data_IF_991788856734
#
_entry.id   IF_991788856734
#
_cell.length_a   1.000
_cell.length_b   1.000
_cell.length_c   1.000
_cell.angle_alpha   90.00
_cell.angle_beta   90.00
_cell.angle_gamma   90.00
#
_symmetry.space_group_name_H-M   'P 1'
#
loop_
_entity.id
_entity.type
_entity.pdbx_description
1 polymer ?
#
# COMPACT_ATOMS: atom_id res chain seq x y z
N UNK A 1 5.03 23.21 6.60
CA UNK A 1 4.05 23.31 7.22
C UNK A 1 4.06 22.09 8.32
N UNK A 2 4.40 22.58 9.83
CA UNK A 2 3.85 21.78 11.21
C UNK A 2 2.23 22.21 11.39
N UNK A 3 1.55 21.35 11.37
CA UNK A 3 0.43 21.50 12.10
C UNK A 3 -0.23 20.41 13.01
N UNK A 4 -1.02 20.62 14.04
CA UNK A 4 -1.16 19.90 14.39
C UNK A 4 -3.11 19.49 13.82
N UNK A 5 -3.26 18.19 14.48
CA UNK A 5 -5.26 18.14 14.13
C UNK A 5 -6.09 17.79 15.46
N UNK A 6 -6.59 18.14 15.14
CA UNK A 6 -7.03 18.04 17.11
C UNK A 6 -8.51 16.95 16.69
N UNK A 7 -8.88 15.67 17.21
CA UNK A 7 -9.65 14.74 17.07
C UNK A 7 -10.86 15.05 17.68
N UNK A 8 -11.82 15.42 16.93
CA UNK A 8 -13.15 15.47 17.28
C UNK A 8 -13.66 14.06 17.60
N UNK A 9 -15.12 14.33 18.08
CA UNK A 9 -15.28 12.78 18.41
C UNK A 9 -16.38 12.48 17.10
N UNK A 10 -16.65 13.80 16.46
CA UNK A 10 -17.02 12.96 15.18
C UNK A 10 -16.41 12.74 13.96
N UNK A 11 -14.75 12.68 13.89
CA UNK A 11 -13.93 11.75 13.39
C UNK A 11 -14.45 10.83 12.46
N UNK A 12 -13.94 10.91 11.10
CA UNK A 12 -14.56 9.79 9.93
C UNK A 12 -13.86 8.53 10.45
N UNK A 13 -14.17 7.51 10.63
CA UNK A 13 -14.00 5.92 11.22
C UNK A 13 -12.56 5.87 10.78
N UNK A 14 -11.45 5.94 9.85
CA UNK A 14 -10.61 5.59 9.09
C UNK A 14 -9.47 6.39 10.02
N UNK A 15 -10.13 7.60 9.95
CA UNK A 15 -9.05 8.15 10.71
C UNK A 15 -8.80 8.05 11.98
N UNK A 16 -10.46 7.46 12.67
CA UNK A 16 -10.07 7.06 14.47
C UNK A 16 -9.11 5.97 14.31
N UNK A 17 -9.49 5.00 13.38
CA UNK A 17 -8.53 3.90 13.07
C UNK A 17 -6.97 3.85 13.14
N UNK A 18 -6.82 5.02 12.39
CA UNK A 18 -5.25 5.15 12.40
C UNK A 18 -4.69 5.69 13.59
N UNK A 19 -5.68 7.08 14.06
CA UNK A 19 -5.12 7.39 14.95
C UNK A 19 -4.93 6.17 16.23
N UNK A 20 -5.16 4.93 16.69
CA UNK A 20 -5.22 4.33 17.56
C UNK A 20 -4.89 3.27 17.30
N UNK A 21 -3.87 2.95 16.08
CA UNK A 21 -3.02 2.17 15.31
C UNK A 21 -1.66 2.09 15.79
N UNK A 22 -1.16 3.19 16.43
CA UNK A 22 0.13 3.19 16.83
C UNK A 22 1.14 4.38 15.56
N UNK A 23 2.29 4.21 15.74
CA UNK A 23 3.05 4.87 14.97
C UNK A 23 4.69 4.16 14.48
N UNK A 24 4.52 4.23 13.34
CA UNK A 24 5.70 3.48 12.56
C UNK A 24 6.90 4.20 12.15
N UNK A 25 8.14 3.92 12.05
CA UNK A 25 9.09 4.00 11.41
C UNK A 25 9.47 4.10 9.96
N UNK A 26 9.36 5.55 9.69
CA UNK A 26 9.44 5.38 7.77
C UNK A 26 10.52 4.78 7.45
N UNK A 27 10.69 4.29 6.14
CA UNK A 27 12.00 3.91 5.19
C UNK A 27 11.45 3.87 4.04
N UNK A 28 10.07 4.06 3.52
CA UNK A 28 9.79 3.77 2.35
C UNK A 28 10.50 4.71 1.41
N UNK A 29 11.19 5.85 1.78
CA UNK A 29 11.57 6.52 1.05
C UNK A 29 13.29 6.36 0.62
N UNK A 30 13.45 5.32 1.51
CA UNK A 30 14.67 4.91 1.18
C UNK A 30 14.45 3.91 -0.32
N UNK A 31 13.60 3.72 -0.80
CA UNK A 31 13.52 2.74 -2.20
C UNK A 31 12.26 3.87 -3.50
N UNK A 32 11.80 4.81 -2.83
CA UNK A 32 10.90 5.63 -3.40
C UNK A 32 11.50 6.66 -4.57
N UNK A 33 11.01 6.67 -5.62
CA UNK A 33 11.24 7.35 -6.91
C UNK A 33 11.95 9.00 -6.46
N UNK A 34 13.09 9.15 -7.00
CA UNK A 34 13.63 10.78 -7.05
C UNK A 34 12.38 11.87 -7.16
N UNK A 35 12.03 11.41 -8.50
CA UNK A 35 10.89 12.10 -9.38
C UNK A 35 9.61 12.25 -8.61
N UNK A 36 9.37 11.64 -6.98
CA UNK A 36 8.00 11.72 -6.07
C UNK A 36 7.92 13.27 -6.06
N UNK A 37 6.40 13.88 -6.49
CA UNK A 37 5.90 14.94 -6.49
C UNK A 37 5.07 15.01 -5.24
N UNK A 38 3.94 13.71 -4.91
CA UNK A 38 3.54 13.70 -3.44
C UNK A 38 3.80 12.33 -2.76
N UNK A 39 4.17 12.49 -1.55
CA UNK A 39 4.56 11.81 -0.74
C UNK A 39 3.92 11.53 0.20
N UNK A 40 2.35 10.09 0.84
CA UNK A 40 2.01 9.86 1.94
C UNK A 40 2.60 9.13 2.24
N UNK A 41 2.94 9.07 3.81
CA UNK A 41 3.28 7.69 4.40
C UNK A 41 2.15 7.37 5.44
N UNK A 42 1.83 6.49 5.79
CA UNK A 42 0.58 5.80 6.67
C UNK A 42 1.48 4.91 7.56
N UNK A 43 1.52 5.25 8.79
CA UNK A 43 2.35 4.36 9.72
C UNK A 43 1.59 3.73 10.98
N UNK A 44 1.38 2.63 11.21
CA UNK A 44 0.80 2.15 11.94
C UNK A 44 1.83 0.85 13.15
N UNK A 45 1.26 -0.10 13.96
CA UNK A 45 1.74 -1.07 15.11
C UNK A 45 1.95 -2.16 14.17
N UNK A 46 0.79 -2.54 13.67
CA UNK A 46 0.51 -3.91 13.13
C UNK A 46 -1.11 -3.67 12.18
N UNK A 47 -0.79 -4.07 10.76
CA UNK A 47 -2.02 -3.76 10.06
C UNK A 47 -3.38 -5.06 10.40
N UNK A 48 -3.02 -5.67 11.48
CA UNK A 48 -4.31 -6.09 12.11
C UNK A 48 -5.30 -5.70 12.84
N UNK A 49 -4.28 -4.76 13.82
CA UNK A 49 -4.54 -3.83 14.78
C UNK A 49 -5.69 -3.16 13.79
N UNK A 50 -5.11 -2.11 13.24
CA UNK A 50 -5.52 -1.43 12.18
C UNK A 50 -7.07 -1.66 11.83
N UNK A 51 -6.79 -2.93 10.88
CA UNK A 51 -8.42 -3.31 10.34
C UNK A 51 -9.38 -3.93 11.46
N UNK A 52 -8.87 -4.04 12.94
CA UNK A 52 -9.60 -4.33 14.02
C UNK A 52 -10.38 -3.17 14.55
N UNK A 53 -9.13 -2.15 14.50
CA UNK A 53 -9.68 -0.77 15.02
C UNK A 53 -10.86 0.24 13.82
N UNK A 54 -10.56 -0.09 12.61
CA UNK A 54 -11.62 0.22 11.73
C UNK A 54 -12.79 -0.50 11.49
N UNK A 55 -12.92 -1.87 12.13
CA UNK A 55 -14.08 -2.57 11.99
C UNK A 55 -15.10 -2.15 13.06
N UNK A 56 -14.40 -1.87 14.48
CA UNK A 56 -15.15 -1.36 15.78
C UNK A 56 -15.64 0.20 14.90
N UNK A 57 -14.96 1.37 14.85
CA UNK A 57 -14.74 2.61 14.17
C UNK A 57 -16.32 2.22 13.46
N UNK A 58 -16.13 1.75 12.32
CA UNK A 58 -17.15 1.80 11.28
C UNK A 58 -18.91 0.79 12.19
N UNK A 59 -18.65 -0.27 12.95
CA UNK A 59 -19.43 -0.29 13.55
C UNK A 59 -20.45 0.62 14.19
N UNK A 60 -19.63 1.21 15.49
CA UNK A 60 -20.34 2.03 16.02
C UNK A 60 -20.88 3.28 15.00
N UNK A 61 -20.40 3.79 14.11
CA UNK A 61 -20.03 5.17 13.63
C UNK A 61 -21.30 5.00 11.92
N UNK A 62 -21.13 4.05 11.46
CA UNK A 62 -21.56 3.91 10.26
C UNK A 62 -21.91 2.26 10.03
N UNK A 63 -23.16 1.32 10.77
CA UNK A 63 -23.44 0.51 10.89
C UNK A 63 -23.76 -0.45 9.19
N UNK A 64 -24.11 0.55 8.49
CA UNK A 64 -24.19 -0.35 6.99
C UNK A 64 -23.16 -0.40 5.88
N UNK A 65 -22.26 0.77 6.41
CA UNK A 65 -20.75 0.65 6.03
C UNK A 65 -19.82 -0.70 6.46
N UNK A 66 -20.13 -1.12 7.67
CA UNK A 66 -19.89 -2.15 8.31
C UNK A 66 -20.25 -3.36 7.84
N UNK A 67 -21.38 -3.60 7.72
CA UNK A 67 -22.24 -4.86 7.29
C UNK A 67 -21.88 -5.36 5.40
N UNK A 68 -21.63 -4.04 5.22
CA UNK A 68 -21.19 -3.82 3.53
C UNK A 68 -19.64 -4.61 3.30
N UNK A 69 -19.26 -4.08 4.64
CA UNK A 69 -17.49 -4.41 4.69
C UNK A 69 -17.39 -5.28 4.50
N UNK A 70 -17.68 -6.21 5.91
CA UNK A 70 -17.43 -7.55 6.70
C UNK A 70 -18.45 -8.74 5.16
N UNK A 71 -19.82 -8.05 4.72
CA UNK A 71 -19.84 -9.53 3.40
C UNK A 71 -18.84 -9.36 2.27
N UNK A 72 -18.60 -7.96 1.77
CA UNK A 72 -17.31 -7.93 1.10
C UNK A 72 -16.49 -8.98 1.40
N UNK A 73 -15.94 -9.10 2.54
CA UNK A 73 -14.81 -9.78 2.84
C UNK A 73 -15.17 -10.93 2.60
N UNK A 74 -16.25 -11.48 3.14
CA UNK A 74 -16.55 -12.55 3.26
C UNK A 74 -17.14 -13.07 2.23
N UNK A 75 -17.30 -12.89 0.94
CA UNK A 75 -17.84 -13.01 -0.03
C UNK A 75 -16.48 -13.03 -0.66
N UNK A 76 -15.20 -12.72 -0.97
CA UNK A 76 -13.84 -12.55 -1.05
C UNK A 76 -13.56 -13.29 -0.65
N UNK A 77 -13.17 -13.92 0.84
CA UNK A 77 -12.39 -15.12 1.31
C UNK A 77 -12.97 -16.46 0.68
N UNK A 78 -14.86 -16.24 0.61
CA UNK A 78 -15.57 -17.90 0.70
C UNK A 78 -14.41 -18.31 -1.26
N UNK A 79 -14.99 -16.55 -1.97
CA UNK A 79 -14.84 -17.18 -3.37
C UNK A 79 -12.89 -17.86 -4.04
N UNK A 80 -12.97 -17.33 -2.98
CA UNK A 80 -11.12 -16.95 -3.34
C UNK A 80 -10.41 -18.22 -2.65
N UNK A 81 -11.02 -18.63 -1.37
CA UNK A 81 -10.23 -19.97 -0.20
C UNK A 81 -9.51 -19.47 0.09
N UNK A 82 -9.09 -18.02 0.95
CA UNK A 82 -7.93 -17.24 1.14
C UNK A 82 -8.68 -16.27 2.31
N UNK A 83 -7.95 -16.21 3.76
CA UNK A 83 -8.41 -15.80 4.42
C UNK A 83 -7.45 -14.30 4.26
N UNK A 84 -8.23 -13.22 4.19
CA UNK A 84 -7.08 -11.94 4.43
C UNK A 84 -6.41 -11.69 5.71
N UNK A 85 -6.86 -11.88 6.76
CA UNK A 85 -5.63 -11.68 7.53
C UNK A 85 -4.77 -12.46 7.80
N UNK A 86 -4.40 -13.80 7.40
CA UNK A 86 -3.51 -14.61 7.06
C UNK A 86 -2.93 -14.47 5.87
N UNK A 87 -3.56 -14.43 4.97
CA UNK A 87 -2.58 -14.24 3.94
C UNK A 87 -2.42 -13.00 2.93
N UNK A 88 -2.81 -11.81 3.68
CA UNK A 88 -2.54 -10.78 3.18
C UNK A 88 -2.02 -10.05 4.46
N UNK A 89 -2.59 -9.52 5.32
CA UNK A 89 -2.28 -8.93 6.70
C UNK A 89 -1.22 -9.28 7.43
N UNK A 90 -0.93 -10.40 7.05
CA UNK A 90 -0.09 -10.92 8.25
C UNK A 90 1.33 -11.33 8.01
N UNK A 91 1.90 -10.90 6.59
CA UNK A 91 3.75 -10.75 6.68
C UNK A 91 3.19 -9.18 6.03
N UNK A 92 2.53 -7.99 6.35
CA UNK A 92 2.74 -6.57 6.18
C UNK A 92 3.14 -6.13 7.63
N UNK A 93 3.99 -5.13 7.26
CA UNK A 93 4.80 -4.48 8.21
C UNK A 93 3.62 -3.47 9.04
N UNK A 94 3.78 -2.33 9.63
CA UNK A 94 3.85 -1.37 9.49
C UNK A 94 3.52 0.00 8.85
N UNK A 95 3.91 -0.10 7.70
CA UNK A 95 4.54 1.07 6.85
C UNK A 95 3.76 0.73 5.43
N UNK A 96 2.93 2.05 5.04
CA UNK A 96 2.31 2.05 4.13
C UNK A 96 3.08 3.14 3.25
N UNK A 97 3.23 3.18 1.75
CA UNK A 97 3.49 4.76 1.16
C UNK A 97 2.85 4.60 0.00
N UNK A 98 2.15 5.45 -0.42
CA UNK A 98 1.78 5.85 -1.53
C UNK A 98 2.43 7.23 -1.64
N UNK A 99 2.53 7.48 -3.22
CA UNK A 99 3.23 8.12 -3.80
C UNK A 99 2.85 8.49 -5.39
N UNK A 100 2.65 9.79 -5.97
CA UNK A 100 2.54 9.93 -6.87
C UNK A 100 3.87 11.03 -7.78
N UNK A 101 4.73 10.56 -8.74
CA UNK A 101 5.74 10.93 -8.88
C UNK A 101 5.62 11.60 -10.98
N UNK A 102 6.29 12.56 -11.09
CA UNK A 102 6.41 12.48 -12.23
C UNK A 102 6.62 11.59 -13.80
N UNK A 103 6.26 11.42 -15.16
CA UNK A 103 6.15 10.71 -15.77
C UNK A 103 7.99 10.54 -15.86
N UNK A 104 8.14 8.99 -15.70
CA UNK A 104 9.50 8.90 -15.86
C UNK A 104 9.73 8.11 -17.74
N UNK A 105 10.99 7.59 -17.63
CA UNK A 105 11.23 6.93 -18.95
C UNK A 105 10.33 6.40 -19.53
N UNK A 106 9.59 5.20 -19.13
CA UNK A 106 8.96 4.52 -19.73
C UNK A 106 7.24 5.00 -19.69
N UNK A 107 7.09 6.09 -19.03
CA UNK A 107 5.87 6.24 -19.12
C UNK A 107 5.30 8.08 -19.29
N UNK A 108 4.17 8.16 -19.84
CA UNK A 108 3.60 9.58 -20.44
C UNK A 108 2.56 10.60 -19.15
N UNK A 109 1.97 9.93 -18.27
CA UNK A 109 1.69 10.15 -17.26
C UNK A 109 1.84 10.24 -15.79
N UNK A 110 1.90 10.91 -14.76
CA UNK A 110 1.91 10.77 -13.51
C UNK A 110 1.89 9.15 -13.09
N UNK A 111 2.78 8.88 -12.11
CA UNK A 111 2.77 7.56 -12.07
C UNK A 111 2.49 7.14 -10.62
N UNK A 112 1.58 6.14 -10.37
CA UNK A 112 0.89 6.10 -8.88
C UNK A 112 1.62 5.11 -8.28
N UNK A 113 2.43 5.25 -7.63
CA UNK A 113 3.13 3.54 -6.49
C UNK A 113 1.86 3.63 -5.08
N UNK A 114 2.25 2.45 -4.79
CA UNK A 114 1.85 1.73 -3.43
C UNK A 114 2.97 1.19 -2.89
N UNK A 115 3.67 1.34 -1.88
CA UNK A 115 5.04 0.73 -1.32
C UNK A 115 3.89 -0.05 -0.25
N UNK A 116 4.12 -1.28 0.53
CA UNK A 116 3.61 -2.01 1.24
C UNK A 116 5.21 -2.86 2.00
N UNK A 117 5.35 -2.43 3.23
CA UNK A 117 6.40 -2.65 3.86
C UNK A 117 6.36 -4.09 4.20
N UNK A 118 7.50 -4.93 3.68
CA UNK A 118 7.00 -6.53 4.39
C UNK A 118 7.64 -6.91 5.82
N UNK A 119 7.46 -7.67 6.34
CA UNK A 119 7.86 -8.28 8.12
C UNK A 119 9.13 -9.07 7.47
N UNK A 120 9.54 -9.33 6.28
CA UNK A 120 9.63 -10.66 5.44
C UNK A 120 9.40 -10.59 4.08
N UNK A 121 10.38 -10.18 3.32
CA UNK A 121 9.75 -10.18 1.80
C UNK A 121 9.45 -12.04 1.00
N UNK A 122 10.41 -12.94 1.60
CA UNK A 122 10.44 -14.48 1.49
C UNK A 122 8.73 -14.53 1.93
N UNK A 123 8.18 -14.11 3.36
CA UNK A 123 6.77 -14.07 3.48
C UNK A 123 5.35 -13.85 2.64
N UNK A 124 6.04 -12.83 2.18
CA UNK A 124 4.89 -11.73 1.21
C UNK A 124 5.25 -12.54 -0.12
N UNK A 125 6.13 -12.99 -0.37
CA UNK A 125 6.31 -13.94 -2.04
C UNK A 125 5.32 -15.04 -1.77
N UNK A 126 5.62 -15.80 -0.75
CA UNK A 126 5.16 -16.82 -0.38
C UNK A 126 3.43 -16.93 -0.39
N UNK A 127 2.74 -15.78 0.11
CA UNK A 127 1.72 -15.28 0.46
C UNK A 127 1.03 -14.56 -0.98
N UNK A 128 1.52 -14.32 -1.59
CA UNK A 128 1.12 -13.73 -3.17
C UNK A 128 1.00 -14.45 -3.65
N UNK A 129 2.09 -15.79 -4.09
CA UNK A 129 1.75 -16.78 -4.90
C UNK A 129 0.45 -17.33 -4.31
N UNK A 130 0.31 -17.88 -3.24
CA UNK A 130 -0.72 -18.64 -3.03
C UNK A 130 -2.11 -18.21 -3.02
N UNK A 131 -2.04 -16.36 -3.28
CA UNK A 131 -3.42 -16.00 -3.53
C UNK A 131 -3.15 -15.83 -5.07
N UNK A 132 -2.77 -15.62 -6.24
CA UNK A 132 -2.34 -16.01 -7.33
C UNK A 132 -2.58 -17.21 -7.43
N UNK A 133 -2.59 -18.31 -6.85
CA UNK A 133 -2.82 -19.47 -7.21
C UNK A 133 -4.53 -19.95 -6.87
N UNK A 134 -5.01 -19.61 -5.83
CA UNK A 134 -6.34 -19.39 -5.68
C UNK A 134 -7.27 -18.58 -6.82
N UNK A 135 -6.74 -17.46 -6.80
CA UNK A 135 -7.41 -17.06 -7.91
C UNK A 135 -7.43 -17.33 -9.12
N UNK A 136 -5.88 -18.34 -9.98
CA UNK A 136 -5.87 -19.10 -11.06
C UNK A 136 -7.31 -20.43 -10.97
N UNK A 137 -7.01 -20.98 -10.03
CA UNK A 137 -8.28 -21.99 -9.70
C UNK A 137 -9.30 -21.57 -9.39
N UNK A 138 -9.86 -20.14 -9.53
CA UNK A 138 -11.71 -19.94 -9.19
C UNK A 138 -11.88 -18.91 -10.14
N UNK A 139 -11.20 -18.61 -11.09
CA UNK A 139 -11.34 -17.45 -11.75
C UNK A 139 -10.67 -17.52 -13.44
N UNK A 140 -11.12 -17.40 -14.42
CA UNK A 140 -10.70 -17.45 -15.99
C UNK A 140 -9.76 -16.46 -16.04
N UNK A 141 -9.22 -15.46 -14.79
CA UNK A 141 -8.41 -14.33 -14.80
C UNK A 141 -7.00 -15.12 -15.13
N UNK A 142 -6.52 -14.09 -16.00
CA UNK A 142 -5.02 -14.87 -16.67
C UNK A 142 -3.86 -13.86 -15.73
N UNK A 143 -3.21 -14.48 -14.54
CA UNK A 143 -2.19 -13.58 -14.17
C UNK A 143 -0.96 -13.83 -15.04
N UNK A 144 -0.31 -12.74 -15.61
CA UNK A 144 0.54 -12.01 -16.22
C UNK A 144 1.71 -12.01 -15.66
N UNK A 145 3.19 -12.43 -15.78
CA UNK A 145 4.39 -12.10 -15.46
C UNK A 145 5.44 -11.44 -16.39
N UNK A 146 5.62 -11.26 -16.11
CA UNK A 146 7.08 -10.24 -17.15
C UNK A 146 8.10 -9.66 -16.36
N UNK A 147 9.22 -10.28 -16.94
CA UNK A 147 10.24 -9.84 -16.28
C UNK A 147 11.33 -8.82 -16.92
N UNK A 148 11.42 -7.96 -15.96
CA UNK A 148 12.35 -6.69 -16.32
C UNK A 148 13.43 -6.31 -15.27
N UNK A 149 15.13 -6.61 -16.08
CA UNK A 149 16.06 -7.25 -15.77
C UNK A 149 16.06 -7.87 -14.37
N UNK A 150 16.37 -7.74 -13.29
CA UNK A 150 16.39 -8.66 -12.52
C UNK A 150 14.49 -8.47 -11.48
N UNK A 151 13.99 -8.06 -12.19
CA UNK A 151 12.43 -7.59 -11.37
C UNK A 151 11.79 -8.60 -12.36
N UNK A 152 10.51 -9.20 -11.65
CA UNK A 152 9.43 -9.64 -11.73
C UNK A 152 8.09 -9.10 -11.71
N UNK A 153 7.10 -8.66 -12.89
CA UNK A 153 6.30 -7.57 -12.71
C UNK A 153 5.19 -8.41 -12.92
N UNK A 154 4.06 -8.43 -12.03
CA UNK A 154 3.04 -9.58 -11.87
C UNK A 154 1.96 -8.28 -11.81
N UNK A 155 0.81 -9.29 -12.37
CA UNK A 155 -0.30 -8.82 -12.60
C UNK A 155 -1.53 -9.71 -11.93
N UNK A 156 -2.40 -8.65 -11.18
CA UNK A 156 -3.25 -9.57 -10.47
C UNK A 156 -4.80 -8.78 -10.75
N UNK A 157 -5.48 -9.65 -11.57
CA UNK A 157 -6.86 -8.82 -12.38
C UNK A 157 -7.81 -9.32 -11.63
N UNK A 158 -7.34 -8.75 -10.40
CA UNK A 158 -8.36 -8.39 -9.29
C UNK A 158 -9.31 -7.04 -8.80
N UNK A 159 -9.73 -6.81 -9.54
CA UNK A 159 -10.60 -5.17 -9.14
C UNK A 159 -11.01 -5.19 -7.75
N UNK A 160 -10.58 -4.18 -7.28
CA UNK A 160 -11.34 -3.25 -5.96
C UNK A 160 -10.40 -4.13 -5.06
N UNK A 161 -9.54 -4.93 -5.25
CA UNK A 161 -8.52 -6.13 -4.05
C UNK A 161 -8.13 -4.90 -3.21
N UNK A 162 -7.45 -4.13 -2.80
CA UNK A 162 -6.97 -3.09 -1.97
C UNK A 162 -8.28 -2.69 -1.68
N UNK A 163 -9.07 -1.63 -1.94
CA UNK A 163 -10.52 -1.37 -1.25
C UNK A 163 -11.31 -2.25 -0.39
N UNK A 164 -11.01 -3.96 -0.36
CA UNK A 164 -11.82 -4.08 0.41
C UNK A 164 -11.40 -4.38 1.49
N UNK A 165 -9.71 -4.66 1.83
CA UNK A 165 -8.62 -3.89 2.99
C UNK A 165 -8.99 -2.40 3.40
N UNK A 166 -8.52 -2.01 2.93
CA UNK A 166 -8.16 -0.70 3.12
C UNK A 166 -9.07 0.55 2.69
N UNK A 167 -10.38 0.35 2.20
CA UNK A 167 -11.61 0.94 2.09
C UNK A 167 -11.19 2.03 1.14
N UNK A 168 -11.56 3.63 1.42
CA UNK A 168 -11.68 4.24 0.63
C UNK A 168 -10.39 4.55 -0.26
N UNK A 169 -9.68 5.18 1.06
CA UNK A 169 -8.19 5.21 0.88
C UNK A 169 -7.24 4.43 -0.63
N UNK A 170 -7.80 3.18 -0.73
CA UNK A 170 -6.85 2.99 -1.83
C UNK A 170 -8.04 2.48 -2.91
N UNK A 171 -9.07 3.24 -3.26
CA UNK A 171 -9.80 3.33 -4.60
C UNK A 171 -8.93 3.17 -5.75
N UNK A 172 -7.88 4.25 -5.59
CA UNK A 172 -7.35 4.34 -6.99
C UNK A 172 -6.50 3.17 -7.32
N UNK A 173 -6.40 2.11 -6.94
CA UNK A 173 -5.44 0.66 -6.99
C UNK A 173 -6.27 -0.13 -7.33
N UNK A 174 -7.18 -0.20 -8.80
CA UNK A 174 -8.39 -1.23 -9.40
C UNK A 174 -7.47 -2.13 -9.47
N UNK A 175 -6.56 -2.07 -10.53
CA UNK A 175 -5.97 -3.41 -11.29
C UNK A 175 -4.28 -3.18 -10.53
N UNK A 176 -3.95 -4.00 -9.71
CA UNK A 176 -2.68 -4.06 -9.33
C UNK A 176 -1.49 -4.65 -10.36
N UNK A 177 -0.85 -4.07 -10.71
CA UNK A 177 0.75 -4.43 -11.32
C UNK A 177 1.57 -4.67 -9.50
N UNK A 178 2.30 -5.59 -9.58
CA UNK A 178 3.21 -5.50 -8.46
C UNK A 178 4.40 -6.36 -8.87
N UNK A 179 5.30 -5.49 -7.94
CA UNK A 179 6.75 -6.03 -8.10
C UNK A 179 7.09 -6.46 -6.35
N UNK A 180 8.69 -7.04 -6.08
CA UNK A 180 9.43 -6.42 -4.86
C UNK A 180 10.91 -6.20 -4.94
N UNK A 181 10.60 -4.88 -4.62
CA UNK A 181 11.94 -4.32 -4.22
C UNK A 181 12.27 -4.10 -2.39
N UNK A 182 13.32 -4.59 -2.35
CA UNK A 182 13.75 -5.04 -1.14
C UNK A 182 12.78 -5.44 0.10
N UNK A 183 12.69 -4.74 0.87
CA UNK A 183 11.67 -5.11 2.07
C UNK A 183 10.13 -4.59 1.40
N UNK A 184 10.19 -4.48 0.51
CA UNK A 184 8.70 -3.84 -0.04
C UNK A 184 8.04 -4.36 -0.84
N UNK A 185 6.47 -4.97 -1.17
CA UNK A 185 5.68 -5.32 -2.66
C UNK A 185 5.57 -3.91 -2.74
N UNK A 186 5.71 -3.93 -4.32
CA UNK A 186 5.32 -2.76 -4.80
C UNK A 186 4.60 -2.22 -5.71
N UNK A 187 3.11 -1.46 -5.69
CA UNK A 187 2.08 -1.99 -6.47
C UNK A 187 1.63 -0.59 -7.34
N UNK A 188 1.29 -1.17 -8.32
CA UNK A 188 0.73 0.61 -9.65
C UNK A 188 -0.19 -0.09 -10.33
N UNK A 189 -1.20 0.74 -10.68
CA UNK A 189 -2.31 0.38 -12.00
C UNK A 189 -1.42 0.01 -13.54
N UNK A 190 -0.40 0.34 -13.65
CA UNK A 190 0.04 0.44 -14.58
C UNK A 190 1.83 -0.30 -14.19
N UNK A 191 1.85 -1.31 -15.22
CA UNK A 191 2.99 -1.98 -15.75
C UNK A 191 3.97 -1.24 -16.30
N UNK A 192 4.21 -0.04 -16.93
CA UNK A 192 4.62 0.57 -17.42
C UNK A 192 5.50 2.19 -15.71
N UNK A 193 4.37 1.97 -14.93
CA UNK A 193 4.86 3.21 -13.69
C UNK A 193 5.65 1.94 -13.03
N UNK A 194 5.99 1.02 -13.04
CA UNK A 194 6.35 -0.28 -12.19
C UNK A 194 7.85 -0.24 -13.08
N UNK A 195 8.17 -0.28 -14.14
CA UNK A 195 9.34 0.04 -14.90
C UNK A 195 10.30 0.83 -14.38
N UNK A 196 9.17 2.12 -14.88
CA UNK A 196 9.86 3.43 -14.22
C UNK A 196 10.50 3.24 -12.54
N UNK A 197 9.58 2.48 -12.05
CA UNK A 197 9.92 2.71 -10.76
C UNK A 197 11.50 2.05 -10.24
N UNK A 198 11.46 0.62 -10.96
CA UNK A 198 12.53 -0.13 -10.90
C UNK A 198 13.34 0.58 -11.53
N UNK A 199 13.19 1.21 -12.95
CA UNK A 199 14.60 1.85 -13.59
C UNK A 199 15.11 3.06 -12.33
N UNK A 200 14.26 3.87 -11.92
CA UNK A 200 14.67 4.64 -10.81
C UNK A 200 15.87 4.00 -9.41
N UNK A 201 15.08 3.00 -9.23
CA UNK A 201 15.81 2.16 -8.10
C UNK A 201 16.93 1.85 -8.45
N UNK A 202 17.45 1.05 -10.26
CA UNK A 202 18.51 1.13 -10.01
C UNK A 202 19.51 1.31 -10.42
N UNK A 203 19.05 2.87 -10.81
CA UNK A 203 19.71 4.12 -10.74
C UNK A 203 20.19 4.73 -9.95
N UNK A 204 19.88 4.44 -8.65
CA UNK A 204 19.97 4.82 -7.47
C UNK A 204 19.62 6.58 -7.44
N UNK A 205 18.26 6.77 -7.85
CA UNK A 205 17.48 8.66 -8.41
C UNK A 205 16.26 7.84 -7.50
N UNK A 206 16.66 7.88 -6.10
CA UNK A 206 16.11 7.60 -5.02
C UNK A 206 15.51 8.91 -4.46
N UNK A 207 14.01 9.04 -3.53
CA UNK A 207 13.63 9.92 -2.71
C UNK A 207 14.55 10.99 -1.68
N UNK A 208 14.95 9.65 -0.58
CA UNK A 208 16.37 10.01 0.18
C UNK A 208 17.72 10.60 -0.57
N UNK A 209 17.64 10.73 -1.52
CA UNK A 209 18.64 12.16 -2.14
C UNK A 209 18.16 12.88 -2.96
N UNK A 210 16.93 13.23 -2.73
CA UNK A 210 16.57 14.51 -3.31
C UNK A 210 16.94 15.54 -2.11
N UNK A 211 17.37 16.99 -1.85
CA UNK A 211 17.44 17.91 -1.18
C UNK A 211 16.50 18.28 -0.63
N UNK A 212 15.58 18.68 -1.45
CA UNK A 212 14.49 19.21 -0.50
C UNK A 212 14.18 18.24 0.19
N UNK A 213 13.51 17.14 0.07
CA UNK A 213 13.15 15.79 0.72
C UNK A 213 14.04 15.81 1.91
N UNK A 214 15.65 15.47 1.92
CA UNK A 214 16.28 15.57 3.19
C UNK A 214 16.29 16.73 4.38
N UNK A 215 16.09 18.23 2.95
CA UNK A 215 15.96 19.09 4.58
C UNK A 215 14.44 18.91 5.56
N UNK A 216 13.28 18.44 4.19
CA UNK A 216 11.95 18.40 5.08
C UNK A 216 11.74 17.17 6.15
N UNK A 217 12.76 16.24 6.21
CA UNK A 217 12.99 14.93 6.96
C UNK A 217 13.55 15.73 8.18
N UNK A 218 14.84 16.15 8.34
CA UNK A 218 15.67 17.24 9.05
C UNK A 218 14.21 17.70 10.69
N UNK A 219 13.31 17.98 10.16
CA UNK A 219 12.48 18.79 10.75
C UNK A 219 11.33 18.12 11.45
N UNK A 220 11.58 16.60 11.15
CA UNK A 220 10.48 15.66 11.76
C UNK A 220 10.99 14.47 12.40
N UNK A 221 9.53 14.00 13.36
CA UNK A 221 9.76 12.84 13.72
C UNK A 221 10.11 11.78 13.05
N UNK A 222 11.12 10.73 13.48
CA UNK A 222 11.42 9.46 12.84
C UNK A 222 10.22 8.63 12.53
N UNK A 223 9.31 8.64 13.03
CA UNK A 223 8.07 7.62 13.30
C UNK A 223 6.89 8.59 13.19
N UNK A 224 5.68 8.08 12.72
CA UNK A 224 4.55 9.31 12.36
C UNK A 224 2.79 8.28 12.09
N UNK A 225 2.06 8.56 12.58
CA UNK A 225 0.93 7.84 12.00
C UNK A 225 0.84 8.17 10.17
N UNK A 226 0.62 9.74 10.26
CA UNK A 226 0.33 9.68 9.12
C UNK A 226 1.61 11.06 8.80
N UNK A 227 2.07 10.48 7.55
CA UNK A 227 3.25 11.94 7.08
C UNK A 227 3.06 12.61 5.35
N UNK A 228 3.34 13.74 5.21
CA UNK A 228 2.72 14.43 3.89
C UNK A 228 3.79 15.11 3.28
N UNK A 229 4.14 14.53 2.16
CA UNK A 229 5.38 15.55 1.11
C UNK A 229 5.24 15.90 -0.05
N UNK A 230 5.19 17.04 -0.65
CA UNK A 230 4.89 17.98 -1.49
C UNK A 230 5.62 18.76 -2.08
#
# INVERSE_FOLDING_TARGET
MKGYTLKKDSADPYVTALLNSGKHKMKAHEILSGRTALYTNIGFNSPVTFVKELENALSVHNKQLYDSYQSSRKKIEGLFGISLEENFLSWMSGEFAITQSEPGLLGHDPELILAIRAKSIKDARKNMEFIEKKIKRRTPVKIKTANYKDFEINYVEMKGFFRLFFGKLFDKFEKPYYTYVDDYVVFSNKAASLLSFVEDYEQKNLLKNNPGFENALSYLKSSSTIFLYT
#
